data_IF_521451438887
#
_entry.id   IF_521451438887
#
_cell.length_a   1.000
_cell.length_b   1.000
_cell.length_c   1.000
_cell.angle_alpha   90.00
_cell.angle_beta   90.00
_cell.angle_gamma   90.00
#
_symmetry.space_group_name_H-M   'P 1'
#
loop_
_entity.id
_entity.type
_entity.pdbx_description
1 polymer ?
#
# COMPACT_ATOMS: atom_id res chain seq x y z
N UNK A 1 25.35 33.00 -19.00
CA UNK A 1 23.89 32.44 -18.81
C UNK A 1 22.94 33.25 -19.63
N UNK A 2 21.31 32.71 -20.11
CA UNK A 2 19.99 33.14 -20.28
C UNK A 2 20.00 34.34 -19.61
N UNK A 3 18.95 35.50 -20.34
CA UNK A 3 19.20 36.67 -18.90
C UNK A 3 17.56 36.78 -17.82
N UNK A 4 16.92 35.97 -18.54
CA UNK A 4 16.13 35.05 -17.32
C UNK A 4 16.27 34.08 -16.40
N UNK A 5 17.41 33.40 -15.73
CA UNK A 5 18.13 32.15 -15.48
C UNK A 5 18.33 32.43 -13.97
N UNK A 6 17.86 31.52 -12.74
CA UNK A 6 18.24 32.12 -11.42
C UNK A 6 19.44 31.36 -11.09
N UNK A 7 20.30 32.42 -10.66
CA UNK A 7 21.69 31.25 -10.75
C UNK A 7 22.37 31.60 -9.23
N UNK A 8 22.36 30.54 -8.65
CA UNK A 8 22.38 29.69 -7.31
C UNK A 8 23.80 29.35 -7.48
N UNK A 9 24.57 30.44 -6.67
CA UNK A 9 26.14 30.54 -6.56
C UNK A 9 26.28 28.94 -5.70
N UNK A 10 27.07 27.88 -5.63
CA UNK A 10 27.09 26.62 -5.47
C UNK A 10 28.81 26.95 -4.80
N UNK A 11 29.31 27.40 -4.61
CA UNK A 11 30.77 27.16 -4.64
C UNK A 11 31.16 26.48 -3.24
N UNK A 12 31.81 25.69 -3.25
CA UNK A 12 31.96 24.75 -2.26
C UNK A 12 30.94 24.02 -1.30
N UNK A 13 29.91 24.13 -2.32
CA UNK A 13 28.76 23.03 -2.01
C UNK A 13 29.04 21.29 -3.00
N UNK A 14 28.33 20.97 -2.69
CA UNK A 14 27.95 19.69 -3.41
C UNK A 14 26.32 19.29 -3.97
N UNK A 15 26.34 19.07 -5.24
CA UNK A 15 24.96 19.08 -5.95
C UNK A 15 24.66 17.39 -6.35
N UNK A 16 23.50 16.71 -5.46
CA UNK A 16 23.07 15.78 -5.48
C UNK A 16 21.64 15.63 -5.92
N UNK A 17 20.90 14.52 -6.56
CA UNK A 17 19.65 14.36 -6.55
C UNK A 17 18.74 14.44 -5.65
N UNK A 18 17.70 14.89 -5.37
CA UNK A 18 16.78 14.82 -4.04
C UNK A 18 16.78 13.10 -3.58
N UNK A 19 16.76 13.70 -2.72
CA UNK A 19 16.63 11.76 -1.86
C UNK A 19 15.23 11.44 -1.93
N UNK A 20 15.11 9.72 -1.83
CA UNK A 20 13.69 8.83 -1.95
C UNK A 20 13.61 8.09 -0.51
N UNK A 21 12.88 8.75 0.11
CA UNK A 21 11.80 7.95 0.93
C UNK A 21 10.94 6.90 0.28
N UNK A 22 11.79 5.70 0.24
CA UNK A 22 11.01 4.56 0.20
C UNK A 22 9.79 3.93 1.16
N UNK A 23 9.91 4.12 2.73
CA UNK A 23 9.01 3.79 3.43
C UNK A 23 8.55 5.17 4.26
N UNK A 24 7.53 5.69 4.18
CA UNK A 24 7.09 6.81 5.53
C UNK A 24 6.03 6.61 5.85
N UNK A 25 5.49 7.65 6.60
CA UNK A 25 3.78 7.49 7.08
C UNK A 25 3.64 9.23 7.39
N UNK A 26 4.85 9.98 7.10
CA UNK A 26 4.56 11.92 7.26
C UNK A 26 3.28 11.99 6.19
N UNK A 27 3.11 13.20 6.06
CA UNK A 27 1.94 14.13 5.30
C UNK A 27 0.54 13.62 5.51
N UNK A 28 0.16 12.21 6.12
CA UNK A 28 -1.36 11.55 6.35
C UNK A 28 -1.71 12.12 7.67
N UNK A 29 -3.13 12.33 7.46
CA UNK A 29 -3.99 12.53 8.74
C UNK A 29 -4.13 10.92 9.59
N UNK A 30 -3.91 10.04 8.70
CA UNK A 30 -3.72 8.86 9.67
C UNK A 30 -3.15 7.79 8.75
N UNK A 31 -3.05 6.50 9.42
CA UNK A 31 -2.15 5.73 8.30
C UNK A 31 -2.70 4.57 8.75
N UNK A 32 -3.66 3.93 9.53
CA UNK A 32 -4.55 2.77 10.44
C UNK A 32 -5.73 2.63 10.18
N UNK A 33 -6.15 1.76 8.94
CA UNK A 33 -7.77 1.37 9.00
C UNK A 33 -7.61 -0.17 9.58
N UNK A 34 -7.51 -0.07 11.02
CA UNK A 34 -7.43 -0.72 12.15
C UNK A 34 -8.40 -2.25 12.42
N UNK A 35 -9.43 -1.71 12.27
CA UNK A 35 -10.94 -2.52 12.11
C UNK A 35 -10.78 -3.80 11.88
N UNK A 36 -10.34 -4.18 10.52
CA UNK A 36 -10.60 -5.06 9.88
C UNK A 36 -9.33 -6.07 9.52
N UNK A 37 -8.38 -7.42 9.28
CA UNK A 37 -7.51 -7.58 9.00
C UNK A 37 -7.44 -7.62 7.59
N UNK A 38 -8.09 -7.33 6.55
CA UNK A 38 -7.80 -7.11 5.38
C UNK A 38 -9.07 -5.40 4.94
N UNK A 39 -7.99 -4.91 4.56
CA UNK A 39 -8.50 -2.97 4.19
C UNK A 39 -7.79 -2.74 3.24
N UNK A 40 -7.95 -3.82 2.15
CA UNK A 40 -7.36 -3.41 0.54
C UNK A 40 -7.54 -2.26 -0.04
N UNK A 41 -8.98 -2.08 -0.07
CA UNK A 41 -9.58 -1.02 -0.68
C UNK A 41 -9.40 0.24 -0.26
N UNK A 42 -8.83 0.63 1.20
CA UNK A 42 -8.59 1.84 1.37
C UNK A 42 -7.24 2.52 1.18
N UNK A 43 -7.07 3.85 0.54
CA UNK A 43 -6.00 4.49 0.49
C UNK A 43 -5.62 5.38 0.75
N UNK A 44 -3.92 5.25 0.98
CA UNK A 44 -2.99 6.63 1.50
C UNK A 44 -3.05 8.01 1.25
N UNK A 45 -3.67 7.92 -0.59
CA UNK A 45 -3.99 9.42 -0.99
C UNK A 45 -5.12 9.86 -0.11
N UNK A 46 -6.24 9.12 0.19
CA UNK A 46 -7.64 9.69 0.54
C UNK A 46 -7.62 10.31 1.76
N UNK A 47 -5.99 10.49 2.62
CA UNK A 47 -6.22 11.05 3.83
C UNK A 47 -4.25 12.22 4.05
N UNK A 48 -4.03 12.56 2.09
CA UNK A 48 -2.75 12.99 2.56
C UNK A 48 -3.40 14.68 2.97
N UNK A 49 -2.24 14.96 4.01
CA UNK A 49 -1.80 15.98 5.04
C UNK A 49 -1.35 17.01 4.18
N UNK A 50 -1.23 17.86 3.39
CA UNK A 50 -0.91 18.65 2.56
C UNK A 50 0.08 19.92 3.62
N UNK A 51 -0.80 20.29 4.87
CA UNK A 51 -0.66 21.05 5.93
C UNK A 51 0.35 20.39 6.95
N UNK A 52 0.74 19.38 6.51
CA UNK A 52 1.84 18.46 7.78
C UNK A 52 3.30 19.43 7.36
N UNK A 53 4.09 19.39 8.46
CA UNK A 53 5.50 19.94 9.01
C UNK A 53 6.30 19.54 8.46
N UNK A 54 6.61 18.06 8.94
CA UNK A 54 6.66 17.40 8.53
C UNK A 54 7.33 17.26 6.63
N UNK A 55 6.38 17.94 5.68
CA UNK A 55 6.53 17.94 4.52
C UNK A 55 8.31 18.86 4.06
N UNK A 56 7.96 20.00 4.89
CA UNK A 56 8.79 20.98 5.04
C UNK A 56 9.99 21.15 5.74
N UNK A 57 9.95 19.89 6.70
CA UNK A 57 10.96 19.80 7.54
C UNK A 57 11.95 18.73 7.12
N UNK A 58 11.57 17.55 6.23
CA UNK A 58 11.96 16.52 5.40
C UNK A 58 12.63 17.42 3.89
N UNK A 59 11.92 17.86 3.08
CA UNK A 59 12.46 19.43 2.21
C UNK A 59 13.65 19.64 2.66
N UNK A 60 13.70 20.04 3.95
CA UNK A 60 15.12 21.10 4.36
C UNK A 60 16.07 20.13 4.35
N UNK A 61 15.95 18.68 4.46
CA UNK A 61 17.01 17.54 4.65
C UNK A 61 17.35 17.03 3.46
N UNK A 62 16.99 17.55 2.67
CA UNK A 62 17.25 17.02 1.21
C UNK A 62 16.27 15.23 0.44
N UNK A 63 15.04 15.55 1.20
CA UNK A 63 13.93 14.38 0.71
C UNK A 63 13.32 14.95 -0.01
N UNK A 64 12.97 14.86 -1.33
CA UNK A 64 11.59 15.13 -2.51
C UNK A 64 11.00 14.61 -2.93
N UNK A 65 10.64 13.38 -2.48
CA UNK A 65 9.80 12.20 -2.55
C UNK A 65 9.60 11.16 -1.60
N UNK A 66 8.38 10.32 -1.38
CA UNK A 66 8.52 9.74 -0.40
C UNK A 66 7.14 8.37 -0.56
N UNK A 67 7.39 7.15 -0.51
CA UNK A 67 6.33 6.40 -0.33
C UNK A 67 5.64 6.42 0.64
N UNK A 68 4.17 7.02 0.70
CA UNK A 68 3.53 7.06 1.94
C UNK A 68 3.01 5.55 2.21
N UNK A 69 3.22 4.79 3.33
CA UNK A 69 2.42 3.67 3.42
C UNK A 69 1.36 3.38 4.54
N UNK A 70 0.41 2.73 4.43
CA UNK A 70 -0.61 2.08 5.10
C UNK A 70 0.35 1.79 6.98
N UNK A 71 -0.11 1.65 8.22
CA UNK A 71 0.74 1.59 9.22
C UNK A 71 0.60 -0.29 9.14
N UNK A 72 1.02 -0.94 10.30
CA UNK A 72 0.94 -2.12 10.28
C UNK A 72 -0.24 -2.64 11.19
N UNK A 73 -0.86 -2.16 10.82
CA UNK A 73 -2.33 -2.70 11.79
C UNK A 73 -2.90 -3.95 11.49
N UNK A 74 -2.97 -4.33 10.05
CA UNK A 74 -3.67 -5.44 9.76
C UNK A 74 -2.71 -6.53 9.02
N UNK A 75 -3.15 -7.05 8.66
CA UNK A 75 -2.55 -8.68 7.67
C UNK A 75 -2.51 -7.71 5.94
N UNK A 76 -3.42 -7.74 5.55
CA UNK A 76 -3.35 -6.52 4.48
C UNK A 76 -3.98 -5.11 4.89
N UNK A 77 -2.98 -4.63 4.72
CA UNK A 77 -3.40 -3.04 5.12
C UNK A 77 -3.90 -2.12 3.61
N UNK A 78 -3.70 -0.57 3.32
CA UNK A 78 -3.82 0.17 2.75
C UNK A 78 -3.13 0.37 1.70
N UNK A 79 -3.40 0.69 0.48
CA UNK A 79 -2.67 1.36 -0.73
C UNK A 79 -2.13 2.38 -0.49
N UNK A 80 -0.45 2.31 -0.82
CA UNK A 80 0.42 3.69 -0.73
C UNK A 80 -0.14 4.63 -1.66
N UNK A 81 0.24 5.83 -1.40
CA UNK A 81 0.52 6.82 -1.97
C UNK A 81 2.37 7.38 -2.15
N UNK A 82 2.48 7.43 -3.58
CA UNK A 82 3.94 7.86 -3.54
C UNK A 82 3.70 9.63 -3.91
N UNK A 83 4.12 10.29 -3.29
CA UNK A 83 4.69 12.17 -3.01
C UNK A 83 5.44 12.48 -3.68
N UNK A 84 5.25 13.81 -4.29
CA UNK A 84 6.75 14.40 -4.15
C UNK A 84 6.35 15.76 -2.85
N UNK A 85 7.44 15.99 -2.16
CA UNK A 85 7.19 16.77 -1.18
C UNK A 85 7.61 18.31 -1.77
N UNK A 86 6.09 19.07 -1.64
CA UNK A 86 5.97 20.50 -2.73
C UNK A 86 5.28 21.24 -1.38
N UNK A 87 5.91 21.47 -0.59
CA UNK A 87 5.65 22.88 0.54
C UNK A 87 4.50 23.54 0.15
N UNK A 88 2.91 24.10 0.42
CA UNK A 88 2.42 24.70 -0.11
C UNK A 88 1.27 23.90 -1.14
N UNK A 89 1.59 23.09 -1.58
CA UNK A 89 0.65 22.45 -3.15
C UNK A 89 -0.41 21.15 -2.02
N UNK A 90 -1.39 21.31 -3.00
CA UNK A 90 -2.77 20.80 -2.55
C UNK A 90 -2.71 19.54 -2.04
N UNK A 91 -3.08 18.17 -1.94
CA UNK A 91 -2.70 17.18 -1.84
C UNK A 91 -2.52 16.24 -3.20
N UNK A 92 -3.65 16.73 -4.15
CA UNK A 92 -3.56 16.19 -5.19
C UNK A 92 -2.41 16.12 -5.74
N UNK A 93 -1.43 17.77 -5.99
CA UNK A 93 -1.10 18.28 -6.41
C UNK A 93 0.27 17.66 -5.94
N UNK A 94 0.95 16.93 -4.57
CA UNK A 94 1.71 16.15 -3.89
C UNK A 94 2.04 14.92 -4.88
N UNK A 95 0.66 14.51 -5.36
CA UNK A 95 0.34 12.42 -5.75
C UNK A 95 1.55 12.64 -7.08
N UNK A 96 2.77 11.56 -7.50
CA UNK A 96 3.13 11.38 -8.29
C UNK A 96 2.61 10.15 -8.74
N UNK A 97 1.63 10.61 -10.18
CA UNK A 97 0.73 9.62 -10.73
C UNK A 97 1.43 8.25 -12.01
N UNK A 98 2.41 8.60 -11.67
CA UNK A 98 3.39 7.77 -12.59
C UNK A 98 4.19 6.23 -11.51
N UNK A 99 4.07 6.62 -9.96
CA UNK A 99 4.46 5.58 -9.66
C UNK A 99 3.94 4.31 -9.69
N UNK A 100 4.33 3.49 -9.41
CA UNK A 100 4.10 1.58 -9.47
C UNK A 100 3.36 2.12 -8.24
N UNK A 101 1.88 1.29 -8.65
CA UNK A 101 1.20 1.41 -7.39
C UNK A 101 1.43 0.02 -6.17
N UNK A 102 1.26 0.22 -5.14
CA UNK A 102 1.90 -0.83 -3.70
C UNK A 102 0.57 -0.87 -3.02
N UNK A 103 0.57 -1.89 -2.38
CA UNK A 103 -0.35 -1.89 -1.13
C UNK A 103 0.82 -2.28 0.38
N UNK A 104 0.41 -1.92 1.72
CA UNK A 104 0.86 -2.65 2.44
C UNK A 104 0.23 -3.84 2.87
N UNK A 105 1.45 -4.69 3.35
CA UNK A 105 0.69 -5.91 4.23
C UNK A 105 2.01 -5.97 5.64
N UNK A 106 1.80 -6.65 6.81
CA UNK A 106 2.52 -6.90 7.64
C UNK A 106 2.04 -8.06 8.48
N UNK A 107 3.23 -8.35 8.81
CA UNK A 107 3.30 -9.90 9.72
C UNK A 107 3.95 -9.59 11.10
N UNK A 108 4.37 -10.35 11.90
CA UNK A 108 4.62 -10.53 13.50
C UNK A 108 3.43 -10.18 13.95
N UNK A 109 4.10 -9.30 15.15
CA UNK A 109 3.39 -9.12 16.96
C UNK A 109 2.03 -7.66 15.61
N UNK A 110 2.16 -6.80 15.43
CA UNK A 110 1.32 -5.58 14.67
C UNK A 110 0.35 -6.11 14.82
N UNK A 111 -0.16 -7.52 13.64
CA UNK A 111 -1.35 -7.86 13.37
C UNK A 111 -2.06 -8.64 13.90
N UNK A 112 -1.42 -8.96 14.98
CA UNK A 112 -2.46 -9.81 16.08
C UNK A 112 -2.84 -9.35 17.11
N UNK A 113 -3.96 -9.53 17.79
CA UNK A 113 -5.19 -8.79 18.40
C UNK A 113 -4.56 -9.05 20.13
N UNK A 114 -3.85 -9.67 20.01
CA UNK A 114 -3.66 -10.37 21.45
C UNK A 114 -2.41 -9.41 21.89
N UNK A 115 -1.72 -8.73 20.88
CA UNK A 115 -1.14 -7.70 21.14
C UNK A 115 -1.45 -6.45 21.76
N UNK A 116 -2.78 -6.07 21.68
CA UNK A 116 -3.58 -5.05 21.16
C UNK A 116 -4.01 -4.32 22.20
N UNK A 117 -3.92 -5.39 23.84
CA UNK A 117 -4.59 -5.46 25.45
C UNK A 117 -5.80 -5.78 25.09
N UNK A 118 -6.64 -6.21 26.48
CA UNK A 118 -7.12 -6.80 26.73
C UNK A 118 -8.56 -6.05 25.72
N UNK A 119 -9.01 -5.24 25.71
CA UNK A 119 -10.09 -4.71 25.19
C UNK A 119 -9.85 -4.83 23.39
N UNK A 120 -8.92 -4.93 23.41
CA UNK A 120 -8.87 -5.00 21.46
C UNK A 120 -8.72 -6.18 21.11
N UNK A 121 -9.26 -7.67 21.80
CA UNK A 121 -9.52 -8.60 21.36
C UNK A 121 -10.21 -9.48 20.35
N UNK A 122 -11.20 -8.51 20.17
CA UNK A 122 -12.37 -8.95 18.82
C UNK A 122 -12.01 -9.52 17.75
N UNK A 123 -11.00 -8.69 16.85
CA UNK A 123 -11.11 -8.98 15.88
C UNK A 123 -9.78 -10.37 15.69
N UNK A 124 -9.82 -11.05 14.47
CA UNK A 124 -9.23 -12.00 13.86
C UNK A 124 -8.19 -11.21 13.36
N UNK A 125 -6.72 -11.53 13.16
CA UNK A 125 -6.13 -13.05 13.77
C UNK A 125 -6.21 -12.83 15.09
N UNK A 126 -5.52 -13.81 15.99
CA UNK A 126 -5.15 -13.82 17.34
C UNK A 126 -3.87 -14.03 17.89
N UNK A 127 -3.49 -15.13 16.54
CA UNK A 127 -1.98 -15.70 16.83
C UNK A 127 -1.41 -15.35 15.26
N UNK A 128 -0.66 -16.19 15.19
CA UNK A 128 0.42 -16.60 13.82
C UNK A 128 0.14 -17.38 13.04
N UNK A 129 -1.18 -18.73 13.43
CA UNK A 129 -1.59 -19.26 12.70
C UNK A 129 -3.00 -18.77 12.09
N UNK A 130 -3.23 -17.81 12.63
CA UNK A 130 -4.45 -16.89 11.78
C UNK A 130 -4.37 -16.24 10.43
N UNK A 131 -2.59 -15.26 10.70
CA UNK A 131 -2.34 -14.53 9.50
C UNK A 131 -2.33 -15.52 8.01
N UNK A 132 -1.42 -16.73 7.88
CA UNK A 132 -1.54 -17.75 7.19
C UNK A 132 -2.88 -17.56 6.44
N UNK A 133 -3.62 -18.27 7.42
CA UNK A 133 -5.15 -18.28 6.82
C UNK A 133 -5.96 -17.17 6.44
N UNK A 134 -5.45 -15.92 6.87
CA UNK A 134 -5.64 -14.59 6.23
C UNK A 134 -5.20 -14.57 4.55
N UNK A 135 -4.35 -14.73 4.53
CA UNK A 135 -3.29 -14.39 3.12
C UNK A 135 -3.99 -15.53 2.14
N UNK A 136 -4.56 -16.62 2.63
CA UNK A 136 -4.55 -17.45 1.88
C UNK A 136 -5.86 -17.45 1.38
N UNK A 137 -7.70 -16.83 2.32
CA UNK A 137 -8.14 -17.11 1.74
C UNK A 137 -8.55 -15.66 1.17
N UNK A 138 -8.49 -15.15 1.63
CA UNK A 138 -7.98 -13.90 0.71
C UNK A 138 -7.77 -14.02 -1.07
N UNK A 139 -6.25 -14.31 -1.55
CA UNK A 139 -5.98 -14.68 -2.34
C UNK A 139 -6.73 -15.92 -3.32
N UNK A 140 -7.14 -16.47 -2.25
CA UNK A 140 -8.50 -17.60 -2.98
C UNK A 140 -9.74 -16.92 -3.53
N UNK A 141 -10.14 -15.89 -2.60
CA UNK A 141 -11.14 -15.08 -2.80
C UNK A 141 -10.68 -14.37 -4.64
N UNK A 142 -9.87 -13.77 -4.00
CA UNK A 142 -9.83 -12.72 -5.07
C UNK A 142 -9.25 -13.69 -6.72
N UNK A 143 -8.53 -15.27 -6.82
CA UNK A 143 -8.76 -15.82 -7.52
C UNK A 143 -10.16 -16.15 -8.60
N UNK A 144 -11.05 -16.59 -6.81
CA UNK A 144 -12.56 -16.68 -7.74
C UNK A 144 -12.98 -15.34 -8.48
N UNK A 145 -13.18 -14.22 -7.94
CA UNK A 145 -13.59 -13.05 -8.17
C UNK A 145 -13.26 -12.42 -9.77
N UNK A 146 -11.91 -12.86 -9.49
CA UNK A 146 -11.23 -12.86 -11.47
C UNK A 146 -11.17 -13.64 -12.18
N UNK A 147 -11.94 -15.09 -12.24
CA UNK A 147 -12.61 -16.09 -12.47
C UNK A 147 -14.33 -15.61 -12.95
N UNK A 148 -15.01 -15.47 -12.11
CA UNK A 148 -16.23 -14.89 -12.68
C UNK A 148 -16.60 -13.92 -13.37
N UNK A 149 -15.31 -12.69 -13.03
CA UNK A 149 -14.84 -11.67 -14.05
C UNK A 149 -14.79 -12.01 -15.30
N UNK A 150 -14.04 -12.58 -15.43
CA UNK A 150 -13.51 -12.96 -16.87
C UNK A 150 -14.62 -14.08 -17.55
N UNK A 151 -15.17 -15.08 -16.76
CA UNK A 151 -16.31 -15.35 -17.78
C UNK A 151 -17.58 -14.44 -17.95
N UNK A 152 -17.67 -13.85 -17.04
CA UNK A 152 -18.34 -12.48 -17.46
C UNK A 152 -18.38 -11.50 -18.96
N UNK A 153 -16.96 -11.31 -19.00
CA UNK A 153 -16.33 -10.46 -19.89
C UNK A 153 -16.19 -11.72 -21.63
N UNK A 154 -15.66 -12.32 -21.15
CA UNK A 154 -15.76 -13.39 -22.28
C UNK A 154 -17.01 -13.99 -22.89
N UNK A 155 -17.80 -14.02 -22.29
CA UNK A 155 -19.50 -14.31 -23.04
C UNK A 155 -20.47 -12.85 -22.47
N UNK A 156 -20.33 -12.20 -22.90
CA UNK A 156 -21.88 -11.25 -22.30
C UNK A 156 -22.99 -11.77 -22.87
N UNK A 157 -22.87 -11.65 -23.75
CA UNK A 157 -24.27 -12.23 -24.30
C UNK A 157 -25.06 -13.40 -23.65
N UNK A 158 -24.38 -14.47 -22.54
CA UNK A 158 -24.89 -15.80 -22.28
C UNK A 158 -25.21 -14.47 -20.74
N UNK A 159 -24.54 -13.84 -20.67
CA UNK A 159 -25.47 -12.65 -19.23
C UNK A 159 -26.24 -11.71 -19.55
N UNK A 160 -26.57 -11.72 -20.61
CA UNK A 160 -27.94 -10.42 -20.61
C UNK A 160 -29.03 -10.98 -19.84
N UNK A 161 -29.25 -12.42 -19.28
CA UNK A 161 -30.50 -12.53 -18.55
C UNK A 161 -29.89 -12.38 -16.93
N UNK A 162 -28.76 -12.49 -16.16
CA UNK A 162 -28.46 -12.25 -15.27
C UNK A 162 -27.87 -11.53 -15.11
N UNK A 163 -27.60 -10.92 -13.35
CA UNK A 163 -27.20 -9.78 -12.90
C UNK A 163 -25.39 -10.17 -13.41
N UNK A 164 -24.91 -8.92 -13.71
CA UNK A 164 -23.42 -8.71 -13.43
C UNK A 164 -22.85 -8.73 -12.20
N UNK A 165 -21.25 -9.54 -11.92
CA UNK A 165 -21.02 -9.90 -11.01
C UNK A 165 -20.61 -8.21 -10.34
N UNK A 166 -21.18 -8.43 -8.73
CA UNK A 166 -21.14 -7.49 -7.95
C UNK A 166 -19.45 -6.63 -8.41
N UNK A 167 -19.08 -5.71 -7.98
CA UNK A 167 -17.72 -4.81 -7.56
C UNK A 167 -17.49 -5.04 -6.29
N UNK A 168 -16.39 -5.51 -6.49
CA UNK A 168 -15.52 -5.54 -4.63
C UNK A 168 -14.26 -4.89 -5.01
N UNK A 169 -13.93 -3.97 -4.22
CA UNK A 169 -12.89 -3.10 -4.16
C UNK A 169 -11.71 -3.71 -3.72
N UNK A 170 -11.67 -4.68 -2.34
CA UNK A 170 -11.21 -5.23 -1.49
C UNK A 170 -10.01 -6.41 -2.15
N UNK A 171 -11.11 -6.94 -2.81
CA UNK A 171 -10.96 -7.92 -4.30
C UNK A 171 -10.10 -7.48 -5.54
N UNK A 172 -10.50 -6.75 -5.99
CA UNK A 172 -10.13 -6.06 -6.97
C UNK A 172 -8.45 -5.26 -6.91
N UNK A 173 -8.35 -4.51 -5.50
CA UNK A 173 -6.96 -4.60 -5.12
C UNK A 173 -6.01 -5.81 -5.11
N UNK A 174 -6.89 -6.85 -4.74
CA UNK A 174 -5.91 -8.37 -4.59
C UNK A 174 -5.89 -9.03 -6.15
N UNK A 175 -6.70 -8.61 -6.95
CA UNK A 175 -6.36 -9.16 -8.13
C UNK A 175 -5.54 -7.94 -9.09
N UNK A 176 -5.39 -6.93 -8.74
CA UNK A 176 -4.17 -5.98 -9.57
C UNK A 176 -2.58 -6.70 -8.63
N UNK A 177 -2.59 -7.39 -7.69
CA UNK A 177 -1.36 -7.96 -7.22
C UNK A 177 -1.26 -9.65 -7.55
N UNK A 178 -1.97 -10.11 -7.94
CA UNK A 178 -2.25 -11.63 -8.99
C UNK A 178 -1.74 -10.88 -10.21
N UNK A 179 -1.88 -9.98 -10.90
CA UNK A 179 -1.81 -9.77 -12.14
C UNK A 179 -0.03 -8.99 -12.45
N UNK A 180 0.76 -8.55 -11.24
CA UNK A 180 1.77 -8.18 -11.13
C UNK A 180 1.24 -6.40 -11.66
N UNK A 181 0.38 -5.61 -11.52
CA UNK A 181 -0.10 -4.42 -11.39
C UNK A 181 -0.15 -3.67 -10.61
N UNK A 182 0.45 -4.15 -9.31
CA UNK A 182 0.71 -4.26 -7.77
C UNK A 182 1.73 -4.46 -6.80
N UNK A 183 2.75 -4.03 -6.14
CA UNK A 183 3.33 -4.55 -5.50
C UNK A 183 3.62 -4.51 -4.16
N UNK A 184 3.63 -5.55 -3.50
CA UNK A 184 3.45 -5.72 -1.86
C UNK A 184 4.58 -5.17 -1.20
N UNK A 185 4.25 -3.98 -0.38
CA UNK A 185 5.62 -3.67 0.61
C UNK A 185 4.95 -4.12 2.10
N UNK A 186 5.77 -5.29 2.71
CA UNK A 186 5.27 -5.85 4.12
C UNK A 186 6.52 -5.65 5.04
N UNK A 187 5.88 -5.64 6.07
CA UNK A 187 6.29 -5.46 7.34
C UNK A 187 6.61 -6.91 7.80
N UNK A 188 8.03 -7.12 7.95
CA UNK A 188 8.18 -8.31 8.51
C UNK A 188 9.88 -8.71 9.09
N UNK A 189 9.79 -9.72 10.31
CA UNK A 189 10.98 -9.83 11.15
C UNK A 189 11.47 -10.69 11.28
N UNK A 190 10.38 -12.05 11.13
CA UNK A 190 10.80 -13.26 11.86
C UNK A 190 11.24 -14.00 10.38
N UNK A 191 12.16 -15.24 10.27
CA UNK A 191 12.06 -16.20 9.08
C UNK A 191 11.46 -17.27 8.97
N UNK A 192 10.71 -17.55 10.26
CA UNK A 192 9.77 -18.28 9.75
C UNK A 192 8.49 -17.63 9.30
N UNK A 193 8.04 -16.40 8.92
CA UNK A 193 6.67 -15.33 8.91
C UNK A 193 7.16 -14.96 7.34
N UNK A 194 8.36 -14.86 7.14
CA UNK A 194 8.83 -14.44 5.88
C UNK A 194 9.22 -15.62 4.52
N UNK A 195 9.27 -16.58 4.89
CA UNK A 195 9.31 -18.41 4.56
C UNK A 195 7.64 -18.39 4.19
N UNK A 196 7.22 -18.46 5.36
CA UNK A 196 5.34 -18.35 5.30
C UNK A 196 4.89 -17.68 3.58
N UNK A 197 5.39 -16.23 3.95
CA UNK A 197 4.21 -15.49 3.00
C UNK A 197 5.17 -15.40 1.57
N UNK A 198 6.49 -16.20 1.48
CA UNK A 198 6.96 -16.83 0.35
C UNK A 198 6.12 -17.57 -0.41
N UNK A 199 6.58 -19.08 0.61
CA UNK A 199 5.46 -19.97 -0.07
C UNK A 199 3.98 -19.60 -0.39
N UNK A 200 3.11 -18.45 0.46
CA UNK A 200 2.26 -18.36 -0.20
C UNK A 200 1.96 -17.27 -1.56
N UNK A 201 3.11 -16.60 -1.74
CA UNK A 201 3.58 -16.02 -2.72
C UNK A 201 3.44 -16.62 -4.14
N UNK A 202 4.25 -18.11 -4.18
CA UNK A 202 4.58 -19.44 -4.68
C UNK A 202 3.56 -19.74 -4.90
N UNK A 203 2.51 -20.16 -4.65
CA UNK A 203 1.31 -20.80 -4.46
C UNK A 203 0.17 -20.29 -5.09
N UNK A 204 -0.22 -18.99 -5.17
CA UNK A 204 -0.50 -18.03 -5.64
C UNK A 204 -0.28 -17.31 -7.23
N UNK A 205 1.37 -16.90 -7.00
CA UNK A 205 1.95 -16.44 -8.60
C UNK A 205 1.99 -14.97 -8.40
N UNK A 206 2.47 -14.53 -7.41
CA UNK A 206 2.81 -13.08 -7.35
C UNK A 206 4.24 -12.48 -6.56
N UNK A 207 4.79 -12.09 -6.75
CA UNK A 207 5.72 -11.43 -6.10
C UNK A 207 5.30 -10.09 -4.91
N UNK A 208 6.68 -10.58 -3.77
CA UNK A 208 6.47 -9.31 -2.74
C UNK A 208 7.46 -8.35 -3.39
N UNK A 209 7.32 -6.71 -3.33
CA UNK A 209 8.47 -5.85 -3.59
C UNK A 209 9.59 -5.32 -2.61
N UNK A 210 9.05 -5.73 -1.82
CA UNK A 210 9.71 -5.28 -0.06
C UNK A 210 9.21 -6.01 1.12
#
# INVERSE_FOLDING_TARGET
PPKDVMVIDGTGKHITPGLIDCHSHSAAFSINEGTQSITAEVRIQDVLNSNDITIYRELAGGLTMANILHGSANTIGGQNAVIKLRWGATPDALLYSNAVKGIKFALGENVKQSNWGDDNTTRYPQTRMGVEQILRDAFTSAVEYQKKWSGYNKNPKQWKKKVPPRRDLELEALVEILEGQRQIHCHSYRQDEILMLTRVSEDFGFTVGT
#
